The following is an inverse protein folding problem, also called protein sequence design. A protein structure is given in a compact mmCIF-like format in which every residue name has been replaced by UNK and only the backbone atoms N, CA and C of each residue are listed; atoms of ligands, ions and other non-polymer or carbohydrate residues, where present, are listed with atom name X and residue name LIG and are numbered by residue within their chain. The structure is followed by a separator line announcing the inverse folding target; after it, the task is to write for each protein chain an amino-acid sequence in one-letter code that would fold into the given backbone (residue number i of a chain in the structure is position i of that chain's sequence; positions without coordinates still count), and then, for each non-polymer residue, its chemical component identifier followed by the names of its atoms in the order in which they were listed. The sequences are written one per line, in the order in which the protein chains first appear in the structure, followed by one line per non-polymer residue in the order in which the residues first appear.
data_IF_277330669708
#
_entry.id   IF_277330669708
#
_cell.length_a   1.000
_cell.length_b   1.000
_cell.length_c   1.000
_cell.angle_alpha   90.00
_cell.angle_beta   90.00
_cell.angle_gamma   90.00
#
_symmetry.space_group_name_H-M   'P 1'
#
loop_
_entity.id
_entity.type
_entity.pdbx_description
1 polymer ?
#
# COMPACT_ATOMS: atom_id res chain seq x y z
N UNK A 1 -3.90 -10.56 11.70
CA UNK A 1 -3.18 -9.18 12.22
C UNK A 1 -3.06 -9.00 13.52
N UNK A 2 -3.75 -8.97 14.75
CA UNK A 2 -3.38 -8.82 15.66
C UNK A 2 -1.97 -9.32 16.16
N UNK A 3 -1.41 -10.69 15.73
CA UNK A 3 -0.19 -10.95 16.15
C UNK A 3 1.17 -10.01 15.51
N UNK A 4 1.12 -9.48 13.93
CA UNK A 4 1.52 -9.07 13.52
C UNK A 4 1.58 -7.78 13.86
N UNK A 5 0.43 -6.63 14.18
CA UNK A 5 0.57 -5.53 14.94
C UNK A 5 1.32 -5.51 16.52
N UNK A 6 1.23 -6.70 17.10
CA UNK A 6 1.74 -6.80 18.01
C UNK A 6 3.52 -6.84 18.58
N UNK A 7 3.68 -7.52 17.41
CA UNK A 7 4.83 -7.68 17.04
C UNK A 7 6.19 -6.66 16.51
N UNK A 8 5.32 -6.70 15.15
CA UNK A 8 6.25 -5.67 14.28
C UNK A 8 5.57 -4.15 14.27
N UNK A 9 6.61 -3.06 14.81
CA UNK A 9 6.13 -1.57 15.39
C UNK A 9 5.70 -1.13 14.08
N UNK A 10 5.23 0.49 14.03
CA UNK A 10 5.00 1.43 12.69
C UNK A 10 4.65 0.37 11.40
N UNK A 11 3.70 0.45 11.54
CA UNK A 11 3.25 -0.78 10.17
C UNK A 11 1.90 -0.12 9.90
N UNK A 12 1.56 0.17 8.46
CA UNK A 12 0.17 0.28 8.04
C UNK A 12 -0.15 -1.15 7.58
N UNK A 13 -1.88 -1.05 7.96
CA UNK A 13 -2.67 -1.71 7.77
C UNK A 13 -3.47 -1.78 6.32
N UNK A 14 -3.63 -2.34 5.37
CA UNK A 14 -4.51 -1.76 4.66
C UNK A 14 -5.78 -3.05 4.64
N UNK A 15 -7.07 -2.88 4.50
CA UNK A 15 -8.02 -4.05 4.35
C UNK A 15 -8.97 -3.58 3.31
N UNK A 16 -9.14 -4.81 2.45
CA UNK A 16 -9.41 -4.31 1.13
C UNK A 16 -10.98 -5.12 1.13
N UNK A 17 -12.17 -4.39 0.62
CA UNK A 17 -13.32 -4.21 1.15
C UNK A 17 -14.12 -4.18 -0.68
N UNK A 18 -15.32 -4.75 -0.91
CA UNK A 18 -15.60 -6.28 -0.19
C UNK A 18 -14.52 -7.38 0.17
N UNK A 19 -14.86 -8.18 0.60
CA UNK A 19 -14.00 -9.42 0.41
C UNK A 19 -13.63 -10.23 -1.20
N UNK A 20 -12.51 -10.57 -1.16
CA UNK A 20 -12.21 -11.42 -2.37
C UNK A 20 -13.01 -12.36 -2.38
N UNK A 21 -13.77 -12.74 -3.71
CA UNK A 21 -14.61 -13.81 -4.09
C UNK A 21 -15.70 -13.58 -3.26
N UNK A 22 -16.26 -12.68 -2.75
CA UNK A 22 -17.23 -12.77 -2.15
C UNK A 22 -18.36 -13.12 -2.78
N UNK A 23 -19.84 -13.01 -2.87
CA UNK A 23 -20.79 -13.18 -3.22
C UNK A 23 -22.17 -12.73 -2.73
N UNK A 24 -22.42 -11.31 -3.72
CA UNK A 24 -23.38 -10.69 -3.10
C UNK A 24 -24.73 -10.79 -4.14
N UNK A 25 -25.79 -10.81 -3.99
CA UNK A 25 -27.23 -9.73 -4.89
C UNK A 25 -27.05 -8.81 -4.40
N UNK A 26 -26.29 -7.98 -6.12
CA UNK A 26 -26.41 -6.39 -5.50
C UNK A 26 -27.49 -5.45 -6.60
N UNK A 27 -27.70 -4.57 -6.28
CA UNK A 27 -28.32 -3.52 -6.87
C UNK A 27 -28.03 -2.77 -7.93
N UNK A 28 -28.54 -2.45 -9.40
CA UNK A 28 -27.59 -2.19 -10.20
C UNK A 28 -28.34 -0.15 -9.85
N UNK A 29 -27.29 0.82 -9.79
CA UNK A 29 -27.69 2.07 -9.16
C UNK A 29 -27.36 2.69 -10.39
N UNK A 30 -26.68 2.67 -11.42
CA UNK A 30 -26.14 3.15 -13.03
C UNK A 30 -25.33 2.36 -14.18
N UNK A 31 -25.69 2.88 -15.14
CA UNK A 31 -25.04 2.10 -15.58
C UNK A 31 -24.66 2.73 -17.24
N UNK A 32 -23.33 2.71 -17.60
CA UNK A 32 -23.07 3.49 -18.69
C UNK A 32 -22.50 2.21 -19.76
N UNK A 33 -21.74 3.13 -20.68
CA UNK A 33 -21.15 2.25 -22.17
C UNK A 33 -20.47 1.09 -21.88
N UNK A 34 -19.86 1.14 -20.78
CA UNK A 34 -18.66 0.45 -20.50
C UNK A 34 -18.45 -0.21 -19.20
N UNK A 35 -19.50 -0.44 -18.06
CA UNK A 35 -19.68 -0.46 -17.20
C UNK A 35 -20.91 -0.40 -16.27
N UNK A 36 -21.12 -1.30 -15.33
CA UNK A 36 -22.47 -0.84 -14.25
C UNK A 36 -21.83 -1.07 -12.97
N UNK A 37 -22.29 -0.11 -12.02
CA UNK A 37 -21.85 0.30 -10.91
C UNK A 37 -23.26 -0.50 -10.16
N UNK A 38 -22.40 -1.32 -9.19
CA UNK A 38 -23.71 -2.53 -8.82
C UNK A 38 -23.48 -1.90 -6.84
N UNK A 39 -24.55 -1.31 -6.01
CA UNK A 39 -24.79 -1.76 -4.94
C UNK A 39 -24.56 -2.69 -3.82
N UNK A 40 -23.80 -3.12 -3.06
CA UNK A 40 -24.00 -4.42 -2.31
C UNK A 40 -23.95 -3.75 -0.98
N UNK A 41 -24.72 -2.82 -0.44
CA UNK A 41 -24.95 -2.72 0.86
C UNK A 41 -24.05 -1.82 1.40
N UNK A 42 -23.07 -2.31 1.89
CA UNK A 42 -21.63 -1.51 2.31
C UNK A 42 -20.62 -1.12 1.65
N UNK A 43 -20.81 -1.24 0.29
CA UNK A 43 -19.65 -0.64 0.02
C UNK A 43 -20.27 -0.97 -2.01
N UNK A 44 -19.86 -0.33 -3.28
CA UNK A 44 -20.12 -0.01 -4.41
C UNK A 44 -19.26 -1.07 -5.33
N UNK A 45 -19.36 -1.94 -5.87
CA UNK A 45 -18.61 -2.12 -7.22
C UNK A 45 -18.99 -1.78 -8.61
N UNK A 46 -18.06 -2.37 -9.44
CA UNK A 46 -18.08 -1.98 -10.93
C UNK A 46 -18.13 -3.45 -12.04
N UNK A 47 -19.16 -3.62 -12.49
CA UNK A 47 -19.43 -4.84 -13.59
C UNK A 47 -18.92 -4.49 -14.72
N UNK A 48 -17.96 -4.96 -15.52
CA UNK A 48 -18.08 -4.59 -16.68
C UNK A 48 -17.60 -5.89 -17.73
N UNK A 49 -18.45 -6.35 -18.94
CA UNK A 49 -19.01 -5.28 -19.53
C UNK A 49 -20.71 -5.69 -19.13
N UNK A 50 -21.52 -4.16 -19.10
CA UNK A 50 -22.88 -4.06 -18.44
C UNK A 50 -23.89 -5.29 -18.97
N UNK A 51 -23.44 -5.99 -20.24
CA UNK A 51 -24.67 -6.46 -20.86
C UNK A 51 -25.96 -6.83 -20.40
N UNK A 52 -26.89 -6.37 -20.96
CA UNK A 52 -28.52 -6.83 -20.69
C UNK A 52 -28.94 -6.15 -19.10
N UNK A 53 -28.02 -5.17 -18.21
CA UNK A 53 -28.18 -4.51 -16.99
C UNK A 53 -28.70 -3.65 -17.31
N UNK A 54 -30.23 -3.06 -16.23
CA UNK A 54 -30.82 -1.62 -16.49
C UNK A 54 -30.67 -1.33 -14.97
N UNK A 55 -30.96 0.49 -14.76
CA UNK A 55 -30.71 0.79 -13.52
C UNK A 55 -32.05 0.20 -12.91
N UNK A 56 -31.64 -0.28 -11.62
CA UNK A 56 -32.47 -0.59 -10.25
C UNK A 56 -32.76 -2.43 -10.82
N UNK A 57 -31.93 -3.01 -11.56
CA UNK A 57 -31.85 -4.55 -11.17
C UNK A 57 -31.30 -5.21 -10.64
N UNK A 58 -31.87 -6.32 -10.17
CA UNK A 58 -30.88 -6.99 -8.78
C UNK A 58 -29.90 -8.29 -9.06
N UNK A 59 -28.86 -8.19 -9.43
CA UNK A 59 -27.80 -8.97 -10.06
C UNK A 59 -27.22 -10.11 -8.73
N UNK A 60 -26.69 -11.49 -9.17
CA UNK A 60 -25.52 -11.71 -8.61
C UNK A 60 -24.28 -11.59 -9.09
N UNK A 61 -23.39 -11.41 -8.53
CA UNK A 61 -21.81 -10.86 -8.47
C UNK A 61 -21.07 -11.19 -7.62
N UNK A 62 -20.09 -11.50 -8.14
CA UNK A 62 -18.80 -11.99 -7.27
C UNK A 62 -17.62 -11.27 -7.49
N UNK A 63 -16.79 -10.85 -6.22
CA UNK A 63 -15.72 -9.70 -5.97
C UNK A 63 -14.65 -10.23 -6.49
N UNK A 64 -14.19 -10.17 -8.14
CA UNK A 64 -13.02 -10.21 -8.73
C UNK A 64 -11.61 -9.78 -8.28
N UNK A 65 -11.62 -8.75 -8.53
CA UNK A 65 -11.05 -7.57 -7.41
C UNK A 65 -11.36 -6.97 -6.31
N UNK A 66 -11.19 -6.88 -5.00
CA UNK A 66 -11.28 -5.76 -3.59
C UNK A 66 -10.92 -4.79 -4.08
N UNK A 67 -11.36 -3.35 -3.25
CA UNK A 67 -10.72 -2.19 -3.31
C UNK A 67 -10.23 -1.47 -2.26
N UNK A 68 -9.46 -1.08 -1.67
CA UNK A 68 -8.93 -0.20 -0.74
C UNK A 68 -9.56 1.24 -0.95
N UNK A 69 -10.21 1.65 -2.01
CA UNK A 69 -10.71 2.81 -2.19
C UNK A 69 -11.40 2.88 -3.39
N UNK A 70 -12.85 3.72 -3.22
CA UNK A 70 -13.59 3.36 -4.51
C UNK A 70 -14.33 2.06 -4.86
N UNK A 71 -14.47 1.56 -5.95
CA UNK A 71 -15.17 0.82 -6.33
C UNK A 71 -14.43 -0.83 -6.73
N UNK A 72 -14.93 -1.91 -6.16
CA UNK A 72 -14.01 -3.34 -6.12
C UNK A 72 -15.07 -3.99 -7.97
N UNK A 73 -13.92 -4.66 -8.31
CA UNK A 73 -14.43 -4.92 -9.36
C UNK A 73 -15.19 -6.43 -9.35
N UNK A 74 -16.17 -6.37 -10.10
CA UNK A 74 -17.12 -7.10 -9.87
C UNK A 74 -17.05 -8.26 -11.02
N UNK A 75 -17.77 -9.73 -11.28
CA UNK A 75 -18.03 -10.83 -12.35
C UNK A 75 -18.90 -11.21 -11.68
N UNK A 76 -19.65 -11.84 -13.24
CA UNK A 76 -20.89 -12.95 -12.99
C UNK A 76 -20.55 -14.20 -12.76
N UNK A 77 -18.84 -14.35 -13.05
CA UNK A 77 -18.34 -15.75 -12.99
C UNK A 77 -18.21 -15.53 -11.40
N UNK A 78 -18.96 -17.09 -11.43
CA UNK A 78 -19.33 -17.22 -9.38
C UNK A 78 -18.10 -17.79 -9.51
N UNK A 79 -17.26 -17.55 -8.03
CA UNK A 79 -16.38 -18.51 -7.04
C UNK A 79 -16.27 -18.45 -5.72
N UNK A 80 -16.60 -19.89 -5.22
CA UNK A 80 -17.20 -20.35 -3.88
C UNK A 80 -15.15 -20.66 -3.26
N UNK A 81 -15.04 -20.23 -2.60
CA UNK A 81 -13.79 -20.82 -1.84
C UNK A 81 -13.84 -21.50 -0.92
N UNK A 82 -13.17 -22.67 -0.83
CA UNK A 82 -12.46 -23.93 0.12
C UNK A 82 -11.32 -23.52 1.15
N UNK A 83 -11.08 -24.59 1.11
CA UNK A 83 -9.52 -24.74 2.09
C UNK A 83 -8.47 -24.97 1.00
N UNK A 84 -8.73 -25.96 0.34
CA UNK A 84 -7.77 -27.13 -0.79
C UNK A 84 -8.55 -26.42 -2.16
N UNK A 85 -10.27 -26.12 -2.72
CA UNK A 85 -10.68 -25.84 -3.62
C UNK A 85 -10.61 -24.39 -4.15
N UNK A 86 -10.82 -23.72 -4.96
CA UNK A 86 -11.94 -22.78 -5.48
C UNK A 86 -12.78 -23.45 -6.53
N UNK A 87 -13.92 -23.38 -6.12
CA UNK A 87 -15.54 -24.07 -7.22
C UNK A 87 -16.18 -22.49 -8.25
N UNK A 88 -15.73 -22.45 -9.20
CA UNK A 88 -16.01 -21.96 -10.26
C UNK A 88 -17.06 -22.19 -11.47
N UNK A 89 -18.02 -21.08 -11.25
CA UNK A 89 -19.21 -20.97 -12.48
C UNK A 89 -18.62 -21.29 -14.01
N UNK A 90 -17.08 -21.66 -14.42
CA UNK A 90 -16.70 -21.75 -15.80
C UNK A 90 -16.54 -22.93 -16.16
N UNK A 91 -16.67 -23.92 -15.43
CA UNK A 91 -16.56 -24.80 -15.42
C UNK A 91 -15.35 -25.73 -15.84
N UNK A 92 -14.52 -25.02 -15.69
CA UNK A 92 -13.01 -25.07 -16.09
C UNK A 92 -11.91 -25.65 -14.69
N UNK A 93 -11.46 -26.92 -15.25
CA UNK A 93 -10.64 -27.39 -14.30
C UNK A 93 -9.17 -26.86 -13.89
N UNK A 94 -8.44 -25.95 -13.43
CA UNK A 94 -7.26 -25.65 -13.07
C UNK A 94 -6.42 -25.49 -11.73
N UNK A 95 -5.26 -25.54 -11.81
CA UNK A 95 -4.03 -25.39 -11.04
C UNK A 95 -3.67 -24.60 -9.91
N UNK A 96 -3.09 -23.72 -8.77
CA UNK A 96 -2.20 -23.17 -8.58
C UNK A 96 -1.21 -23.66 -9.23
N UNK A 97 -0.17 -22.59 -9.58
CA UNK A 97 0.77 -22.54 -9.98
C UNK A 97 1.93 -23.44 -8.96
N UNK A 98 2.01 -23.13 -8.08
CA UNK A 98 2.54 -24.00 -6.83
C UNK A 98 2.73 -25.35 -6.61
N UNK A 99 1.50 -26.27 -7.98
CA UNK A 99 1.35 -27.52 -7.68
C UNK A 99 2.12 -28.00 -8.83
N UNK A 100 3.54 -28.18 -8.58
CA UNK A 100 4.24 -28.68 -9.89
C UNK A 100 4.35 -29.90 -10.37
N UNK A 101 4.16 -31.04 -9.17
CA UNK A 101 4.12 -32.29 -9.74
C UNK A 101 3.36 -33.07 -10.39
N UNK A 102 3.84 -33.25 -11.53
CA UNK A 102 3.10 -33.71 -12.70
C UNK A 102 2.12 -35.01 -12.17
N UNK A 103 2.83 -36.27 -11.60
CA UNK A 103 1.34 -36.70 -10.88
C UNK A 103 0.74 -36.56 -10.43
N UNK A 104 0.76 -35.99 -9.22
CA UNK A 104 -0.02 -34.95 -8.53
C UNK A 104 -0.86 -34.07 -8.96
N UNK A 105 -1.25 -33.43 -10.57
CA UNK A 105 -2.21 -32.47 -10.93
C UNK A 105 -2.94 -33.47 -11.67
N UNK A 106 -2.29 -35.26 -12.44
CA UNK A 106 -2.83 -35.93 -13.00
C UNK A 106 -4.05 -36.43 -11.71
N UNK A 107 -3.44 -37.39 -10.75
CA UNK A 107 -4.37 -37.33 -9.61
C UNK A 107 -5.71 -36.54 -9.15
N UNK A 108 -5.29 -35.08 -8.95
CA UNK A 108 -6.58 -33.75 -9.01
C UNK A 108 -7.37 -33.73 -10.35
N UNK A 109 -6.82 -33.93 -11.17
CA UNK A 109 -7.81 -33.97 -12.35
C UNK A 109 -8.51 -34.87 -12.56
N UNK A 110 -8.09 -36.37 -12.32
CA UNK A 110 -9.13 -37.31 -12.64
C UNK A 110 -10.09 -37.38 -11.17
N UNK A 111 -9.60 -36.77 -10.44
CA UNK A 111 -10.63 -36.68 -8.95
C UNK A 111 -11.89 -35.61 -9.15
N UNK A 112 -11.14 -34.48 -9.87
CA UNK A 112 -11.90 -33.38 -10.64
C UNK A 112 -13.25 -34.22 -11.42
N UNK A 113 -12.72 -35.21 -12.58
CA UNK A 113 -13.79 -35.51 -13.09
C UNK A 113 -14.73 -36.74 -12.73
N UNK A 114 -13.83 -37.25 -11.43
CA UNK A 114 -14.97 -38.38 -10.85
C UNK A 114 -15.91 -37.60 -9.79
N UNK A 115 -15.80 -36.58 -9.42
CA UNK A 115 -16.88 -35.52 -8.43
C UNK A 115 -18.24 -35.22 -9.10
N UNK A 116 -18.34 -35.44 -10.14
CA UNK A 116 -19.93 -34.64 -10.89
C UNK A 116 -19.88 -33.83 -11.21
N UNK A 117 -18.83 -32.51 -11.42
CA UNK A 117 -18.90 -31.20 -11.24
C UNK A 117 -20.14 -30.88 -11.91
N UNK A 118 -20.74 -31.03 -13.14
CA UNK A 118 -22.07 -30.59 -13.81
C UNK A 118 -22.01 -29.55 -14.41
N UNK A 119 -22.15 -28.59 -14.07
CA UNK A 119 -22.12 -26.69 -14.28
C UNK A 119 -20.70 -26.41 -14.01
N UNK A 120 -20.01 -26.70 -12.70
CA UNK A 120 -19.09 -26.44 -12.11
C UNK A 120 -17.92 -26.63 -12.52
N UNK A 121 -16.62 -25.82 -12.28
CA UNK A 121 -15.44 -25.99 -12.66
C UNK A 121 -14.67 -26.18 -11.27
N UNK A 122 -13.63 -26.83 -11.00
CA UNK A 122 -12.60 -26.70 -9.73
C UNK A 122 -11.34 -26.05 -10.13
N UNK A 123 -10.70 -25.08 -9.45
CA UNK A 123 -9.16 -24.90 -9.20
C UNK A 123 -8.42 -24.88 -8.21
N UNK A 124 -7.12 -26.09 -8.26
CA UNK A 124 -7.08 -26.97 -6.80
C UNK A 124 -5.84 -25.91 -6.57
N UNK A 125 -6.37 -25.02 -5.28
CA UNK A 125 -5.17 -24.47 -4.51
C UNK A 125 -3.77 -25.11 -4.11
N UNK A 126 -2.66 -24.63 -3.77
CA UNK A 126 -1.55 -24.89 -3.39
C UNK A 126 -1.35 -26.02 -2.24
N UNK A 127 -2.20 -25.87 -1.47
CA UNK A 127 -2.96 -26.44 -0.27
C UNK A 127 -3.23 -27.87 -0.97
N UNK A 128 -3.86 -27.61 -1.78
CA UNK A 128 -4.33 -29.44 -2.26
C UNK A 128 -3.08 -30.51 -2.89
N UNK A 129 -1.69 -29.99 -2.63
CA UNK A 129 -0.98 -30.72 -3.39
C UNK A 129 -0.24 -31.57 -2.46
N UNK A 130 -0.28 -31.55 -1.20
CA UNK A 130 -0.16 -32.38 -0.06
C UNK A 130 -1.35 -33.30 0.39
N UNK A 131 -2.89 -32.60 0.04
CA UNK A 131 -3.85 -33.21 0.99
C UNK A 131 -4.53 -34.50 0.66
N UNK A 132 -4.53 -35.22 1.87
CA UNK A 132 -5.11 -36.69 1.55
C UNK A 132 -6.73 -36.57 0.42
N UNK A 133 -6.49 -37.56 -0.52
CA UNK A 133 -7.72 -37.31 -1.78
C UNK A 133 -9.21 -37.64 -1.17
N UNK A 134 -9.46 -38.30 0.24
CA UNK A 134 -10.61 -38.07 0.96
C UNK A 134 -10.84 -36.83 1.27
N UNK A 135 -9.54 -35.66 2.03
CA UNK A 135 -10.44 -34.36 1.98
C UNK A 135 -10.87 -33.51 1.04
N UNK A 136 -10.26 -33.85 -0.12
CA UNK A 136 -10.36 -33.39 -1.14
C UNK A 136 -11.74 -33.21 -1.57
N UNK A 137 -11.96 -34.97 -1.85
CA UNK A 137 -13.62 -34.98 -2.20
C UNK A 137 -14.68 -34.55 -1.57
N UNK A 138 -14.39 -34.65 -0.34
CA UNK A 138 -15.41 -34.27 0.69
C UNK A 138 -15.40 -32.76 0.48
N UNK A 139 -14.06 -31.79 0.55
CA UNK A 139 -14.32 -30.65 -0.12
C UNK A 139 -15.10 -30.09 -0.74
N UNK A 140 -14.93 -30.78 -2.55
CA UNK A 140 -15.33 -30.95 -3.68
C UNK A 140 -17.13 -31.12 -3.50
N UNK A 141 -17.65 -31.76 -2.89
CA UNK A 141 -19.03 -32.44 -2.74
C UNK A 141 -19.80 -31.36 -1.81
N UNK A 142 -19.25 -30.90 -0.47
CA UNK A 142 -19.52 -29.76 0.46
C UNK A 142 -19.48 -28.66 -0.06
N UNK A 143 -18.81 -27.66 -1.10
CA UNK A 143 -18.56 -26.62 -1.22
C UNK A 143 -19.65 -26.40 -2.43
N UNK A 144 -19.93 -27.70 -3.33
CA UNK A 144 -20.58 -27.68 -4.54
C UNK A 144 -22.70 -27.55 -3.81
N UNK A 145 -22.50 -28.25 -3.15
CA UNK A 145 -24.26 -28.34 -2.08
C UNK A 145 -24.59 -27.02 -1.39
N UNK A 146 -23.11 -26.14 -0.78
CA UNK A 146 -23.41 -24.94 -0.51
C UNK A 146 -23.75 -24.48 -1.63
N UNK A 147 -22.94 -24.14 -2.67
CA UNK A 147 -23.05 -23.26 -3.87
C UNK A 147 -24.23 -22.89 -3.93
N UNK A 148 -24.82 -24.86 -4.46
CA UNK A 148 -26.65 -24.64 -4.72
C UNK A 148 -27.19 -24.18 -3.67
N UNK A 149 -27.57 -24.57 -2.55
CA UNK A 149 -27.79 -23.64 -1.19
C UNK A 149 -27.78 -22.40 -1.83
N UNK A 150 -26.68 -21.29 -2.03
CA UNK A 150 -26.23 -20.00 -2.41
C UNK A 150 -27.42 -19.51 -3.15
N UNK A 151 -27.16 -20.47 -4.37
CA UNK A 151 -27.79 -20.26 -5.51
C UNK A 151 -29.24 -20.04 -5.66
N UNK A 152 -30.02 -20.60 -4.65
CA UNK A 152 -31.65 -21.18 -4.06
C UNK A 152 -31.72 -19.62 -3.73
N UNK A 153 -30.74 -19.61 -2.31
CA UNK A 153 -31.17 -18.30 -1.50
C UNK A 153 -31.28 -16.97 -2.24
N UNK A 154 -30.57 -17.04 -3.46
CA UNK A 154 -30.01 -15.41 -4.53
C UNK A 154 -31.38 -15.38 -5.27
N UNK A 155 -32.61 -16.41 -5.07
CA UNK A 155 -33.50 -16.11 -6.25
C UNK A 155 -34.63 -15.51 -5.21
N UNK A 156 -34.73 -15.72 -3.75
CA UNK A 156 -35.54 -14.92 -3.21
C UNK A 156 -34.84 -13.92 -2.04
N UNK A 157 -34.36 -13.91 -1.87
CA UNK A 157 -33.47 -12.27 -0.81
C UNK A 157 -33.78 -11.14 -1.86
N UNK A 158 -34.10 -10.22 -1.46
CA UNK A 158 -33.91 -9.31 -2.05
C UNK A 158 -32.42 -7.98 -1.84
N UNK A 159 -31.83 -7.22 -3.15
CA UNK A 159 -30.50 -6.40 -3.50
C UNK A 159 -30.76 -5.74 -2.28
N UNK A 160 -29.47 -5.10 -1.67
CA UNK A 160 -28.47 -5.39 -1.08
C UNK A 160 -28.25 -6.22 -0.12
N UNK A 161 -27.55 -7.86 -0.72
CA UNK A 161 -27.33 -8.73 0.43
C UNK A 161 -26.17 -9.42 -0.19
N UNK A 162 -25.29 -9.57 1.29
CA UNK A 162 -23.70 -10.33 0.98
C UNK A 162 -24.67 -12.17 1.37
N UNK A 163 -24.28 -13.16 0.74
CA UNK A 163 -24.42 -14.52 0.36
C UNK A 163 -23.68 -15.14 0.71
N UNK A 164 -22.37 -14.90 0.09
CA UNK A 164 -21.18 -15.83 0.40
C UNK A 164 -19.78 -15.28 0.91
N UNK A 165 -19.67 -15.51 2.25
CA UNK A 165 -18.42 -14.75 3.04
C UNK A 165 -17.20 -15.19 2.00
N UNK A 166 -16.22 -14.26 1.43
CA UNK A 166 -15.19 -14.44 0.75
C UNK A 166 -13.37 -14.48 1.34
N UNK A 167 -12.44 -13.81 1.40
CA UNK A 167 -11.51 -14.36 1.75
C UNK A 167 -11.19 -12.82 2.24
N UNK A 168 -10.38 -12.49 3.13
CA UNK A 168 -10.23 -10.89 3.23
C UNK A 168 -8.30 -10.86 2.67
N UNK A 169 -8.22 -9.73 2.04
CA UNK A 169 -7.30 -9.13 1.35
C UNK A 169 -6.77 -8.27 2.12
N UNK A 170 -5.50 -8.52 2.85
CA UNK A 170 -4.80 -7.21 3.82
C UNK A 170 -3.21 -7.15 3.19
N UNK A 171 -2.93 -6.11 3.00
CA UNK A 171 -1.73 -5.33 2.79
C UNK A 171 -1.29 -4.69 4.00
N UNK A 172 0.12 -4.94 4.14
CA UNK A 172 0.92 -4.42 5.33
C UNK A 172 2.18 -4.02 4.55
N UNK A 173 1.85 -2.71 4.76
CA UNK A 173 3.52 -1.92 4.41
C UNK A 173 4.24 -1.18 5.49
N UNK A 174 5.83 -1.73 5.13
CA UNK A 174 6.51 -2.07 5.91
C UNK A 174 7.04 -0.37 5.83
N UNK A 175 7.43 0.57 6.84
CA UNK A 175 8.08 1.44 7.43
C UNK A 175 9.38 1.55 7.33
N UNK A 176 10.23 1.94 7.42
CA UNK A 176 11.47 2.22 7.36
C UNK A 176 11.81 1.73 8.50
N UNK A 177 11.41 2.06 9.44
CA UNK A 177 11.66 1.61 10.96
C UNK A 177 11.25 0.08 11.14
N UNK A 178 10.10 -0.44 10.87
CA UNK A 178 9.32 -1.37 10.59
C UNK A 178 10.13 -2.73 9.87
N UNK A 179 11.22 -2.11 9.07
CA UNK A 179 12.36 -2.97 8.35
C UNK A 179 13.70 -3.14 8.86
N UNK A 180 13.86 -2.06 9.48
CA UNK A 180 14.82 -1.93 10.73
C UNK A 180 14.70 -3.35 11.69
N UNK A 181 13.72 -3.31 12.24
CA UNK A 181 12.62 -4.50 13.13
C UNK A 181 13.03 -5.56 12.55
N UNK A 182 12.94 -5.66 11.82
CA UNK A 182 12.98 -7.20 11.19
C UNK A 182 13.79 -7.65 10.39
N UNK A 183 15.19 -6.86 10.31
CA UNK A 183 16.39 -6.86 9.86
C UNK A 183 16.42 -7.83 11.36
N UNK A 184 16.70 -7.05 12.70
CA UNK A 184 16.79 -7.18 13.78
C UNK A 184 16.41 -8.79 14.52
N UNK A 185 15.01 -9.13 13.64
CA UNK A 185 14.73 -10.51 14.31
C UNK A 185 15.38 -11.59 12.86
N UNK A 186 15.82 -11.00 12.04
CA UNK A 186 15.69 -11.71 11.03
C UNK A 186 17.64 -11.86 11.45
N UNK A 187 18.16 -11.13 12.37
CA UNK A 187 20.00 -11.21 12.26
C UNK A 187 19.91 -12.06 13.54
N UNK A 188 18.65 -12.72 14.27
CA UNK A 188 18.84 -13.89 15.70
C UNK A 188 19.27 -14.88 14.93
N UNK A 189 18.75 -15.36 13.77
CA UNK A 189 18.79 -16.26 13.10
C UNK A 189 19.57 -17.05 12.26
N UNK A 190 20.44 -15.57 11.37
CA UNK A 190 21.49 -15.54 10.16
C UNK A 190 21.34 -14.80 10.35
N UNK A 191 22.90 -14.43 10.38
CA UNK A 191 23.59 -12.95 9.76
C UNK A 191 22.86 -12.37 8.44
N UNK A 192 22.56 -10.89 9.44
CA UNK A 192 21.90 -9.36 8.51
C UNK A 192 22.42 -8.72 8.65
N UNK A 193 22.55 -8.21 7.09
CA UNK A 193 22.95 -6.66 7.19
C UNK A 193 22.37 -5.94 7.81
N UNK A 194 22.70 -5.00 8.43
CA UNK A 194 21.86 -3.89 8.73
C UNK A 194 21.68 -2.85 7.76
N UNK A 195 19.64 -2.94 7.41
CA UNK A 195 19.30 -2.13 6.24
C UNK A 195 19.04 -3.47 5.27
N UNK A 196 19.40 -4.95 5.65
CA UNK A 196 18.16 -5.45 4.80
C UNK A 196 17.65 -5.37 4.07
N UNK A 197 16.21 -5.13 4.87
CA UNK A 197 15.00 -5.13 4.20
C UNK A 197 15.12 -3.68 3.60
N UNK A 198 15.18 -2.47 4.00
CA UNK A 198 15.43 -1.27 3.04
C UNK A 198 15.85 -1.76 2.09
N UNK A 199 17.45 -1.98 1.57
CA UNK A 199 18.47 -2.22 0.08
C UNK A 199 17.29 -2.70 -0.38
N UNK A 200 17.05 -4.77 -0.18
CA UNK A 200 16.36 -5.39 -0.90
C UNK A 200 15.03 -4.76 -1.18
N UNK A 201 14.32 -4.11 -1.01
CA UNK A 201 12.81 -3.15 -0.84
C UNK A 201 13.35 -2.20 -2.35
N UNK A 202 14.13 -2.19 -2.50
CA UNK A 202 14.70 -1.51 -3.81
C UNK A 202 14.71 -2.00 -4.91
N UNK A 203 14.77 -3.43 -5.05
CA UNK A 203 14.95 -4.54 -6.36
C UNK A 203 16.33 -4.69 -6.52
N UNK A 204 16.22 -4.74 -7.98
CA UNK A 204 17.41 -4.28 -9.23
C UNK A 204 19.04 -4.64 -8.78
N UNK A 205 19.94 -4.26 -9.10
CA UNK A 205 21.40 -4.60 -8.41
C UNK A 205 21.28 -4.65 -6.96
N UNK A 206 20.10 -4.07 -6.22
CA UNK A 206 20.36 -3.78 -4.53
C UNK A 206 20.21 -5.45 -4.37
N UNK A 207 19.27 -5.96 -4.77
CA UNK A 207 18.72 -7.37 -4.17
C UNK A 207 20.03 -7.81 -4.54
N UNK A 208 21.27 -8.60 -5.42
CA UNK A 208 22.09 -9.31 -5.49
C UNK A 208 23.26 -8.64 -4.14
N UNK A 209 23.19 -7.49 -4.52
CA UNK A 209 24.10 -6.92 -3.78
C UNK A 209 24.33 -6.97 -2.49
N UNK A 210 23.01 -6.55 -1.73
CA UNK A 210 22.80 -7.18 -0.33
C UNK A 210 22.62 -8.94 0.14
N UNK A 211 22.14 -9.65 -1.04
CA UNK A 211 23.21 -11.23 -0.94
C UNK A 211 24.37 -11.56 -1.02
N UNK A 212 25.16 -10.84 -1.46
CA UNK A 212 26.66 -10.67 -1.63
C UNK A 212 27.52 -10.35 -0.29
N UNK A 213 26.63 -9.13 0.24
CA UNK A 213 27.09 -8.84 1.37
C UNK A 213 27.09 -9.69 2.65
N UNK A 214 25.75 -10.20 2.68
CA UNK A 214 25.83 -11.46 3.88
C UNK A 214 26.62 -12.45 3.67
N UNK A 215 27.23 -12.61 2.32
CA UNK A 215 27.77 -13.91 2.53
C UNK A 215 29.45 -13.51 2.53
N UNK A 216 29.73 -12.47 2.50
CA UNK A 216 31.40 -11.97 3.35
C UNK A 216 30.69 -11.76 4.44
N UNK A 217 30.08 -10.95 5.12
CA UNK A 217 29.33 -10.79 6.56
C UNK A 217 30.06 -12.68 7.40
N UNK A 218 29.35 -13.54 6.66
CA UNK A 218 29.48 -14.86 6.60
C UNK A 218 30.53 -15.40 6.85
N UNK A 219 31.52 -14.87 5.83
CA UNK A 219 33.24 -14.69 5.91
C UNK A 219 34.08 -14.37 6.76
N UNK A 220 33.47 -13.54 7.58
CA UNK A 220 34.04 -13.13 8.67
C UNK A 220 34.77 -11.51 7.75
N UNK A 221 33.95 -11.00 6.79
CA UNK A 221 34.08 -9.53 6.69
C UNK A 221 33.45 -8.59 7.64
N UNK A 222 33.95 -7.64 8.07
CA UNK A 222 33.63 -6.52 8.96
C UNK A 222 31.95 -5.77 8.26
N UNK A 223 31.44 -5.71 8.68
CA UNK A 223 29.95 -5.22 8.11
C UNK A 223 30.03 -3.76 8.32
N UNK A 224 30.32 -3.09 8.93
CA UNK A 224 30.06 -2.09 8.63
C UNK A 224 30.98 -0.72 7.50
N UNK A 225 31.75 -1.42 6.27
CA UNK A 225 32.08 -0.91 5.90
C UNK A 225 31.64 -1.45 4.09
N UNK A 226 30.09 -2.58 4.27
CA UNK A 226 29.48 -3.31 3.68
C UNK A 226 28.75 -2.10 3.50
N UNK A 227 27.67 -1.91 4.50
CA UNK A 227 26.63 -0.77 4.63
C UNK A 227 27.23 0.22 4.46
N UNK A 228 27.75 0.86 4.19
CA UNK A 228 28.53 2.15 4.20
C UNK A 228 28.88 2.03 2.44
N UNK A 229 29.12 1.04 1.83
CA UNK A 229 28.79 0.63 0.14
C UNK A 229 27.79 0.95 -0.60
N UNK A 230 27.09 0.19 0.46
CA UNK A 230 25.80 -0.24 -0.52
C UNK A 230 24.96 1.60 -0.26
N UNK A 231 25.32 2.05 1.08
CA UNK A 231 24.41 3.73 1.36
C UNK A 231 25.26 4.57 0.06
N UNK A 232 26.57 4.26 -0.10
CA UNK A 232 27.38 4.87 -1.29
C UNK A 232 26.55 4.28 -3.16
N UNK A 233 26.06 3.45 -3.03
CA UNK A 233 25.12 2.84 -4.23
C UNK A 233 24.20 4.01 -4.51
N UNK A 234 23.89 4.07 -3.50
CA UNK A 234 22.09 4.52 -3.46
C UNK A 234 22.78 5.98 -3.41
N UNK A 235 23.27 6.36 -2.70
CA UNK A 235 23.92 8.04 -3.28
C UNK A 235 24.32 8.59 -3.81
N UNK A 236 24.87 8.17 -5.23
CA UNK A 236 25.81 8.39 -6.13
C UNK A 236 24.93 8.70 -7.72
N UNK A 237 23.22 8.88 -7.58
CA UNK A 237 22.85 9.32 -8.19
C UNK A 237 22.38 11.09 -7.48
N UNK A 238 22.72 11.23 -6.68
CA UNK A 238 22.22 12.63 -6.06
C UNK A 238 23.17 13.48 -6.68
N UNK A 239 23.21 14.15 -7.49
CA UNK A 239 24.20 15.78 -7.95
C UNK A 239 23.08 16.84 -7.85
N UNK A 240 24.08 17.97 -6.93
CA UNK A 240 23.08 19.12 -7.68
C UNK A 240 22.83 19.30 -9.14
N UNK A 241 21.63 19.94 -9.09
CA UNK A 241 21.05 20.08 -10.52
C UNK A 241 20.45 19.13 -11.11
N UNK A 242 20.68 17.81 -10.71
CA UNK A 242 19.87 16.87 -10.89
C UNK A 242 18.42 16.54 -10.38
N UNK A 243 17.39 16.14 -11.11
CA UNK A 243 16.27 15.71 -10.95
C UNK A 243 15.90 14.53 -9.33
N UNK A 244 14.98 14.78 -8.63
CA UNK A 244 14.79 13.47 -8.28
C UNK A 244 13.11 13.33 -7.98
N UNK A 245 13.09 12.38 -8.48
CA UNK A 245 11.29 11.96 -8.30
C UNK A 245 11.06 12.09 -6.31
N UNK A 246 10.02 12.34 -6.21
CA UNK A 246 9.52 12.44 -4.95
C UNK A 246 7.95 11.74 -5.09
N UNK A 247 7.90 10.62 -4.12
CA UNK A 247 6.61 9.77 -4.41
C UNK A 247 5.83 9.69 -2.97
N UNK A 248 4.78 9.86 -2.93
CA UNK A 248 3.75 10.33 -1.70
C UNK A 248 2.66 9.25 -2.07
N UNK A 249 2.97 8.11 -1.35
CA UNK A 249 1.93 7.32 -0.97
C UNK A 249 0.80 7.59 0.32
N UNK A 250 -0.55 7.02 0.14
CA UNK A 250 -1.62 7.49 0.80
C UNK A 250 -2.17 6.13 2.15
N UNK A 251 -2.42 6.57 2.76
CA UNK A 251 -2.50 5.40 3.53
C UNK A 251 -3.69 4.15 3.03
N UNK A 252 -4.50 5.22 2.18
CA UNK A 252 -5.52 4.18 1.66
C UNK A 252 -5.69 3.40 0.27
N UNK A 253 -4.01 3.75 -0.18
CA UNK A 253 -3.23 3.24 -1.29
C UNK A 253 -3.52 3.83 -2.56
N UNK A 254 -2.49 4.50 -3.10
CA UNK A 254 -2.40 4.97 -4.18
C UNK A 254 -0.66 5.88 -4.09
N UNK A 255 -0.08 5.72 -4.90
CA UNK A 255 1.62 6.56 -5.21
C UNK A 255 1.05 7.59 -6.03
N UNK A 256 1.09 9.19 -5.32
CA UNK A 256 1.20 10.34 -6.18
C UNK A 256 2.57 10.69 -6.59
N UNK A 257 3.30 11.31 -7.72
CA UNK A 257 3.98 11.70 -7.77
C UNK A 257 4.18 12.99 -7.45
N UNK A 258 4.85 13.70 -6.48
CA UNK A 258 5.07 14.88 -6.90
C UNK A 258 5.95 15.69 -7.80
N UNK A 259 5.60 16.72 -8.11
CA UNK A 259 6.11 17.77 -8.90
C UNK A 259 7.97 17.42 -9.33
N UNK A 260 8.47 16.97 -10.09
CA UNK A 260 10.41 16.83 -10.68
C UNK A 260 10.93 17.80 -9.27
N UNK A 261 11.87 17.72 -8.41
CA UNK A 261 12.37 18.23 -7.91
C UNK A 261 13.89 18.27 -8.01
N UNK A 262 14.30 19.86 -8.59
CA UNK A 262 16.08 20.35 -9.02
C UNK A 262 16.44 20.21 -7.50
N UNK A 263 17.95 19.36 -7.66
CA UNK A 263 18.27 19.37 -6.29
C UNK A 263 19.37 20.57 -5.88
N UNK A 264 19.27 21.28 -5.17
CA UNK A 264 19.36 22.73 -4.78
C UNK A 264 21.06 22.28 -3.74
N UNK A 265 21.05 21.20 -2.88
CA UNK A 265 21.80 20.99 -1.88
C UNK A 265 21.22 19.67 -1.49
N UNK A 266 22.54 18.77 -0.87
CA UNK A 266 22.51 17.76 -0.70
C UNK A 266 23.74 17.14 0.41
N UNK A 267 23.78 16.43 1.36
CA UNK A 267 24.41 15.95 2.21
C UNK A 267 23.84 14.81 2.84
N UNK A 268 25.07 13.38 1.73
CA UNK A 268 24.80 12.03 2.16
C UNK A 268 25.28 11.64 3.65
N UNK A 269 26.35 11.99 4.89
CA UNK A 269 27.00 11.86 5.50
C UNK A 269 25.63 11.89 6.56
N UNK A 270 24.69 13.07 6.35
CA UNK A 270 23.49 13.93 6.83
C UNK A 270 22.29 13.01 6.52
N UNK A 271 22.28 12.50 5.54
CA UNK A 271 21.38 12.27 5.07
C UNK A 271 20.44 13.01 4.51
N UNK A 272 20.53 14.24 4.10
CA UNK A 272 19.85 15.59 3.84
C UNK A 272 19.78 16.06 2.30
N UNK A 273 18.30 16.18 2.01
CA UNK A 273 18.37 16.22 0.58
C UNK A 273 17.26 17.81 0.58
N UNK A 274 17.81 18.92 -0.28
CA UNK A 274 17.26 19.93 -0.69
C UNK A 274 16.66 20.29 -1.74
N UNK A 275 15.15 20.16 -2.23
CA UNK A 275 14.99 20.68 -3.75
C UNK A 275 14.35 22.18 -4.07
N UNK A 276 14.59 22.19 -5.34
CA UNK A 276 13.50 23.13 -5.35
C UNK A 276 12.51 22.77 -6.74
N UNK A 277 11.42 22.48 -6.42
CA UNK A 277 10.27 22.93 -7.17
C UNK A 277 9.27 23.85 -7.66
N UNK A 278 8.80 23.72 -8.91
CA UNK A 278 8.78 24.92 -9.53
C UNK A 278 7.16 24.53 -9.87
N UNK A 279 6.07 25.47 -9.39
CA UNK A 279 4.60 25.05 -9.09
C UNK A 279 3.94 25.65 -10.68
N UNK A 280 3.70 24.54 -11.43
CA UNK A 280 2.88 24.92 -12.67
C UNK A 280 1.47 24.92 -12.24
N UNK A 281 0.47 24.56 -11.70
CA UNK A 281 -0.77 24.76 -11.60
C UNK A 281 -1.70 26.23 -10.80
N UNK A 282 -2.61 26.50 -11.29
CA UNK A 282 -3.96 27.57 -10.17
C UNK A 282 -4.10 26.52 -9.28
N UNK A 283 -4.86 27.51 -8.69
CA UNK A 283 -5.72 27.41 -7.49
C UNK A 283 -4.94 28.16 -6.30
N UNK A 284 -5.56 26.99 -5.25
CA UNK A 284 -4.69 27.67 -3.76
C UNK A 284 -4.02 26.49 -3.19
N UNK A 285 -2.60 27.06 -2.14
CA UNK A 285 -1.85 25.95 -1.43
C UNK A 285 -3.01 25.31 -0.51
N UNK A 286 -3.03 24.11 0.12
CA UNK A 286 -3.70 23.12 0.63
C UNK A 286 -3.27 23.44 2.12
N UNK A 287 -4.44 24.02 3.34
CA UNK A 287 -4.04 24.30 4.64
C UNK A 287 -3.57 25.61 4.87
N UNK A 288 -2.74 26.47 3.92
CA UNK A 288 -2.47 27.74 3.61
C UNK A 288 -3.26 28.92 3.52
N UNK A 289 -4.51 28.22 2.34
CA UNK A 289 -5.51 29.17 2.15
C UNK A 289 -4.57 29.96 1.18
N UNK A 290 -3.84 30.28 0.82
CA UNK A 290 -3.00 30.93 -0.37
C UNK A 290 -3.16 30.50 -1.58
N UNK A 291 -3.17 31.63 -2.52
CA UNK A 291 -3.40 31.05 -4.28
C UNK A 291 -1.75 30.81 -4.72
N UNK A 292 -2.00 30.01 -5.51
CA UNK A 292 -1.13 29.82 -6.53
C UNK A 292 -0.70 30.52 -7.79
N UNK A 293 0.70 31.30 -7.45
CA UNK A 293 0.75 32.21 -8.78
C UNK A 293 2.25 31.41 -9.65
N UNK A 294 2.14 32.24 -10.73
CA UNK A 294 2.91 31.95 -11.94
C UNK A 294 4.15 32.34 -11.52
N UNK A 295 5.43 31.24 -11.27
CA UNK A 295 6.72 31.43 -10.99
C UNK A 295 7.02 31.01 -9.67
N UNK A 296 5.44 30.76 -8.79
CA UNK A 296 6.02 31.04 -7.52
C UNK A 296 6.66 28.99 -7.42
N UNK A 297 7.68 28.99 -6.52
CA UNK A 297 8.17 28.00 -6.28
C UNK A 297 8.19 27.28 -4.66
N UNK A 298 8.53 25.88 -4.85
CA UNK A 298 8.96 25.14 -3.18
C UNK A 298 10.15 24.65 -2.88
N UNK A 299 10.76 25.06 -1.89
CA UNK A 299 11.97 24.62 -1.53
C UNK A 299 11.49 23.35 -0.59
N UNK A 300 11.96 22.44 -0.68
CA UNK A 300 11.40 20.73 -0.31
C UNK A 300 12.96 20.43 0.90
N UNK A 301 12.83 20.35 1.72
CA UNK A 301 13.56 19.95 2.72
C UNK A 301 13.14 17.89 3.33
N UNK A 302 14.30 17.60 3.15
CA UNK A 302 14.08 16.11 3.06
C UNK A 302 15.14 15.27 3.79
N UNK A 303 15.34 14.70 4.77
CA UNK A 303 15.82 13.67 5.92
C UNK A 303 16.02 12.31 5.56
N UNK A 304 16.76 11.62 5.70
CA UNK A 304 16.83 10.12 5.97
C UNK A 304 16.49 10.02 7.13
N UNK A 305 15.60 9.10 7.94
CA UNK A 305 15.31 8.60 8.95
C UNK A 305 14.48 10.04 9.64
N UNK A 306 13.98 10.45 9.02
CA UNK A 306 13.32 11.80 9.89
C UNK A 306 11.76 11.76 9.07
N UNK A 307 10.79 12.02 9.59
CA UNK A 307 9.66 11.85 9.19
C UNK A 307 8.51 13.38 8.40
N UNK A 308 9.80 14.31 8.88
CA UNK A 308 9.30 15.60 8.84
C UNK A 308 9.61 15.95 7.11
N UNK A 309 8.87 16.78 6.53
CA UNK A 309 8.97 17.07 5.08
C UNK A 309 8.94 18.75 4.91
N UNK A 310 9.74 19.39 5.28
CA UNK A 310 9.25 20.71 5.47
C UNK A 310 9.09 21.26 3.60
N UNK A 311 8.07 22.04 3.53
CA UNK A 311 7.99 22.89 2.35
C UNK A 311 7.48 24.14 2.35
N UNK A 312 8.80 25.09 2.02
CA UNK A 312 8.69 26.30 1.75
C UNK A 312 8.42 26.75 0.38
N UNK A 313 6.98 27.36 1.40
CA UNK A 313 6.65 28.46 -0.53
C UNK A 313 7.04 29.73 -0.11
N UNK A 314 7.34 29.66 -1.98
CA UNK A 314 7.92 31.35 -2.24
C UNK A 314 7.20 31.38 -3.56
N UNK A 315 6.57 33.27 -3.28
CA UNK A 315 6.49 33.78 -4.54
C UNK A 315 7.63 34.19 -5.82
N UNK A 316 7.08 34.20 -6.82
CA UNK A 316 7.90 34.34 -7.73
C UNK A 316 9.37 35.91 -7.49
N UNK A 317 9.15 36.51 -6.38
CA UNK A 317 9.61 37.35 -5.88
C UNK A 317 11.07 37.01 -5.01
N UNK A 318 10.55 35.51 -4.36
CA UNK A 318 11.53 35.36 -3.80
C UNK A 318 10.68 35.48 -1.81
N UNK A 319 9.70 36.22 -1.92
CA UNK A 319 8.84 36.54 -0.54
C UNK A 319 8.72 35.31 -0.20
N UNK A 320 8.75 34.64 1.21
CA UNK A 320 8.00 33.36 1.69
C UNK A 320 6.73 33.75 2.02
N UNK A 321 5.60 32.99 1.47
CA UNK A 321 4.37 33.06 1.70
C UNK A 321 3.86 32.11 2.83
N UNK A 322 4.41 30.97 3.19
CA UNK A 322 4.51 30.08 4.03
C UNK A 322 4.75 28.45 4.33
N UNK A 323 4.77 28.09 5.24
CA UNK A 323 5.76 26.58 5.40
C UNK A 323 4.18 25.76 5.74
N UNK A 324 4.79 24.52 5.29
CA UNK A 324 3.81 23.28 5.02
C UNK A 324 4.94 22.23 5.58
N UNK A 325 4.35 21.95 7.10
CA UNK A 325 5.19 20.42 7.03
C UNK A 325 4.21 19.26 6.97
N UNK A 326 4.72 18.35 6.16
CA UNK A 326 3.76 17.17 6.40
C UNK A 326 4.94 15.97 6.90
N UNK A 327 3.93 15.28 7.76
CA UNK A 327 4.50 14.48 8.64
C UNK A 327 4.24 13.30 8.08
N UNK A 328 5.17 12.24 8.19
CA UNK A 328 5.10 11.11 7.31
C UNK A 328 5.76 10.37 7.88
N UNK A 329 6.18 8.52 7.24
CA UNK A 329 7.29 7.81 7.38
C UNK A 329 8.51 8.12 7.09
N UNK A 330 9.97 7.81 8.03
CA UNK A 330 10.85 8.16 7.61
C UNK A 330 11.43 8.07 6.09
N UNK A 331 11.92 9.30 5.43
CA UNK A 331 12.01 8.92 3.61
C UNK A 331 12.91 7.88 3.38
N UNK A 332 12.56 7.35 2.11
CA UNK A 332 13.31 6.23 2.12
C UNK A 332 14.45 6.45 -0.03
N UNK A 333 15.16 6.71 0.33
CA UNK A 333 15.98 6.83 -0.99
C UNK A 333 16.65 5.98 -2.08
N UNK A 334 16.21 5.68 -2.99
CA UNK A 334 16.29 4.58 -4.27
C UNK A 334 17.95 4.89 -5.28
N UNK A 335 18.61 4.18 -5.35
CA UNK A 335 19.43 4.06 -6.56
C UNK A 335 19.16 5.45 -7.90
N UNK A 336 18.02 5.32 -8.28
CA UNK A 336 17.07 5.91 -9.29
C UNK A 336 16.89 7.12 -9.33
N UNK A 337 17.12 7.68 -8.11
CA UNK A 337 17.03 8.78 -7.39
C UNK A 337 15.24 9.28 -7.05
N UNK A 338 14.57 8.06 -6.83
CA UNK A 338 13.37 8.59 -6.44
C UNK A 338 13.55 8.32 -4.42
N UNK A 339 12.58 9.13 -4.09
CA UNK A 339 12.39 9.09 -2.67
C UNK A 339 11.17 8.58 -2.36
N UNK A 340 10.75 7.65 -2.01
CA UNK A 340 9.12 7.04 -1.38
C UNK A 340 9.22 7.46 0.33
N UNK A 341 7.91 8.28 0.81
CA UNK A 341 7.37 8.28 2.09
C UNK A 341 5.91 7.59 2.08
N UNK A 342 5.66 7.14 3.34
CA UNK A 342 4.44 6.62 3.51
C UNK A 342 3.67 8.14 4.45
N UNK A 343 2.74 8.82 3.95
CA UNK A 343 1.90 9.76 4.49
C UNK A 343 1.28 9.61 5.43
N UNK A 344 0.99 10.38 6.64
CA UNK A 344 0.58 10.02 7.78
C UNK A 344 -1.10 10.98 7.52
N UNK A 345 -1.47 11.66 6.96
CA UNK A 345 -2.42 12.68 6.79
C UNK A 345 -2.11 14.02 8.24
N UNK A 346 -1.88 14.00 8.49
CA UNK A 346 -1.23 14.88 9.88
C UNK A 346 -0.19 15.93 9.20
N UNK A 347 -0.76 17.17 9.54
CA UNK A 347 0.21 18.18 8.63
C UNK A 347 0.32 18.99 9.50
N UNK A 348 0.97 19.99 9.75
CA UNK A 348 1.45 21.35 10.30
C UNK A 348 1.60 22.60 8.97
N UNK A 349 0.66 23.66 9.62
CA UNK A 349 1.06 24.65 8.76
C UNK A 349 1.61 26.30 9.04
N UNK A 350 2.56 26.88 9.09
CA UNK A 350 2.49 28.22 9.24
C UNK A 350 2.31 29.08 8.35
N UNK A 351 1.16 30.00 8.58
CA UNK A 351 0.94 31.04 8.03
C UNK A 351 1.96 32.41 7.75
N UNK A 352 1.46 33.25 6.59
CA UNK A 352 2.34 34.41 6.24
C UNK A 352 2.45 35.15 7.63
N UNK A 353 1.33 35.33 8.79
CA UNK A 353 1.50 36.23 9.63
C UNK A 353 2.27 34.93 11.10
N UNK A 354 2.65 34.00 10.95
CA UNK A 354 3.47 32.98 12.12
C UNK A 354 2.47 32.20 12.58
N UNK A 355 1.39 32.16 13.05
CA UNK A 355 0.47 31.50 13.37
C UNK A 355 0.80 29.55 12.80
N UNK A 356 0.58 28.72 13.75
CA UNK A 356 0.95 27.34 13.51
C UNK A 356 -0.35 26.92 14.04
N UNK A 357 -0.42 25.83 12.83
CA UNK A 357 -1.50 25.06 13.32
C UNK A 357 -1.65 23.52 12.90
N UNK A 358 -2.24 22.43 13.52
CA UNK A 358 -2.49 21.17 12.91
C UNK A 358 -3.40 21.25 12.04
N UNK A 359 -3.76 20.65 10.63
CA UNK A 359 -4.52 20.40 10.49
C UNK A 359 -4.83 18.80 9.69
N UNK A 360 -5.73 18.46 9.64
CA UNK A 360 -6.47 17.07 9.03
C UNK A 360 -6.18 15.90 10.20
N UNK A 361 -6.08 16.53 11.37
CA UNK A 361 -6.01 15.44 12.68
C UNK A 361 -7.69 14.51 12.91
N UNK A 362 -8.60 14.79 11.99
CA UNK A 362 -9.74 14.48 12.01
C UNK A 362 -9.48 12.85 11.37
N UNK A 363 -9.10 13.35 9.69
CA UNK A 363 -9.16 12.16 9.13
C UNK A 363 -7.68 11.23 9.46
N UNK A 364 -6.65 11.88 10.51
CA UNK A 364 -5.89 10.76 11.13
C UNK A 364 -6.35 9.86 11.92
N UNK A 365 -7.51 10.29 12.75
CA UNK A 365 -7.93 9.93 13.90
C UNK A 365 -8.91 8.87 13.76
N UNK A 366 -9.50 8.83 12.36
CA UNK A 366 -10.18 8.05 11.55
C UNK A 366 -9.48 6.68 11.37
N UNK A 367 -8.40 6.86 10.39
CA UNK A 367 -7.18 6.04 9.94
C UNK A 367 -7.05 5.50 11.14
N UNK A 368 -6.68 5.72 12.45
CA UNK A 368 -6.40 4.54 14.11
C UNK A 368 -7.46 4.25 14.10
N UNK A 369 -9.19 4.74 14.26
CA UNK A 369 -10.00 4.23 14.62
C UNK A 369 -10.35 2.99 13.17
N UNK A 370 -10.02 3.19 12.47
CA UNK A 370 -10.20 1.41 11.49
C UNK A 370 -9.27 0.67 11.69
N UNK A 371 -8.03 1.13 12.48
CA UNK A 371 -7.01 0.34 12.99
C UNK A 371 -6.20 0.44 11.38
N UNK A 372 -6.05 1.24 10.40
CA UNK A 372 -5.13 1.16 9.30
C UNK A 372 -4.01 1.99 9.49
N UNK A 373 -3.64 2.77 9.89
CA UNK A 373 -2.37 3.09 11.57
C UNK A 373 -2.50 2.92 12.31
N UNK A 374 -1.77 1.64 12.65
CA UNK A 374 -1.47 1.18 14.26
C UNK A 374 -1.14 2.20 15.17
N UNK A 375 -1.51 1.62 16.75
CA UNK A 375 -0.86 2.16 17.62
C UNK A 375 0.51 2.99 17.97
N UNK A 376 1.43 1.98 17.39
CA UNK A 376 2.69 2.64 17.13
C UNK A 376 3.20 3.79 16.28
N UNK A 377 2.52 3.71 14.74
CA UNK A 377 2.53 4.46 13.98
C UNK A 377 1.81 5.35 14.44
N UNK A 378 0.51 5.71 14.97
CA UNK A 378 -0.04 6.61 15.77
C UNK A 378 0.79 7.66 16.51
N UNK A 379 1.18 6.68 17.42
CA UNK A 379 2.24 7.43 18.69
C UNK A 379 3.34 7.99 17.27
N UNK A 380 3.63 7.36 17.00
CA UNK A 380 5.06 8.19 16.41
C UNK A 380 5.02 9.20 15.71
N UNK A 381 3.79 9.45 14.76
CA UNK A 381 3.09 10.53 14.29
C UNK A 381 2.81 11.90 15.24
N UNK A 382 2.13 11.52 16.71
CA UNK A 382 1.79 12.35 17.23
C UNK A 382 2.87 13.05 17.44
N UNK A 383 3.92 12.32 18.40
CA UNK A 383 5.29 12.74 18.49
C UNK A 383 5.72 13.54 18.18
N UNK A 384 6.20 13.19 16.56
CA UNK A 384 6.80 14.29 15.54
C UNK A 384 6.04 15.15 15.26
N UNK A 385 4.94 15.41 15.54
CA UNK A 385 3.67 16.47 15.25
C UNK A 385 3.76 17.45 16.17
N UNK A 386 3.94 17.03 17.63
CA UNK A 386 3.87 17.51 18.48
C UNK A 386 5.80 18.67 18.87
N UNK A 387 6.81 17.94 18.25
CA UNK A 387 7.90 18.19 18.53
C UNK A 387 8.02 19.52 17.24
N UNK A 388 7.15 19.05 15.99
CA UNK A 388 7.76 19.68 14.82
C UNK A 388 6.39 21.48 15.34
N UNK A 389 5.47 21.17 15.95
CA UNK A 389 4.84 22.28 16.50
C UNK A 389 5.92 23.43 17.08
N UNK A 390 6.75 23.09 18.13
CA UNK A 390 7.54 23.67 18.63
C UNK A 390 9.00 24.47 17.93
N UNK A 391 9.18 23.79 17.00
CA UNK A 391 10.14 23.77 16.34
C UNK A 391 9.90 24.96 15.15
N UNK A 392 8.37 24.90 14.54
CA UNK A 392 7.74 25.95 13.50
C UNK A 392 7.02 27.21 14.44
N UNK A 393 7.09 26.94 15.66
CA UNK A 393 7.15 28.33 16.17
C UNK A 393 8.23 29.15 16.61
N UNK A 394 9.34 28.93 16.06
CA UNK A 394 10.54 29.87 16.00
C UNK A 394 10.83 30.06 14.48
N UNK A 395 11.98 31.40 14.19
CA UNK A 395 11.70 31.69 13.09
C UNK A 395 13.08 30.34 12.07
N UNK A 396 12.08 29.76 11.29
CA UNK A 396 12.75 28.84 10.65
C UNK A 396 13.08 29.37 8.73
N UNK A 397 14.29 28.61 8.37
CA UNK A 397 14.61 28.54 6.96
C UNK A 397 15.15 27.69 6.54
N UNK A 398 15.27 27.57 5.42
CA UNK A 398 15.71 25.98 4.74
C UNK A 398 17.32 25.97 5.15
N UNK A 399 18.16 27.04 5.56
CA UNK A 399 19.52 26.96 6.59
C UNK A 399 19.44 26.73 7.78
N UNK A 400 18.80 27.21 8.07
CA UNK A 400 18.53 27.27 9.60
C UNK A 400 17.96 25.54 9.76
N UNK A 401 17.18 25.14 9.10
CA UNK A 401 16.79 23.49 9.26
C UNK A 401 18.24 22.91 9.21
N UNK A 402 18.90 23.22 8.33
CA UNK A 402 20.03 23.17 7.80
C UNK A 402 20.96 22.59 9.13
N UNK A 403 21.09 23.80 10.03
CA UNK A 403 21.97 23.77 10.87
C UNK A 403 21.14 23.25 12.67
N UNK A 404 19.67 22.86 12.19
CA UNK A 404 19.13 22.25 13.51
C UNK A 404 19.21 20.56 13.18
N UNK A 405 19.69 20.03 11.56
CA UNK A 405 20.27 19.01 11.62
C UNK A 405 21.95 18.90 11.68
N UNK A 406 22.84 20.02 11.97
CA UNK A 406 23.87 19.70 12.11
C UNK A 406 24.19 19.71 13.76
#
# INVERSE_FOLDING_TARGET
MRLLSSKVREILIRIAEPQLDAIYKGKVIKVTDYEAIIDLGSCKGSLSPPHGLKEGDEVLVCVKRPSYRGFARLSRELTFVGRYIKLNSSGKITFSRFIRDGKRQRELYALALSCNLGKWGVRWRSSAASAPLRNLIAEVQSLRERAEEILKEAEVVKAPRLLFEGERVVEVVFTYTSKRYLDSVRNSVTPTLNGHHYFKSMGGIMGPLVDYAEDLIRRGVAEKPLVEGLRNVVWNSIKEGSYIKILHELPLGGCTELGKGKVISFNPDKGLIIVKREVKGRGVYDGLNIPKESGDYIITCLKEGDGRIYHFYYGKDGVLKGVYLNISTPIELNPEGTIWYLDLVIDIVKNANGEVRIIDEEEFNELVNKGIINDSLARYALSIANEALSILSEEISPESLNKLYW
#
